data_IF_119788776847
#
_entry.id   IF_119788776847
#
_cell.length_a   1.000
_cell.length_b   1.000
_cell.length_c   1.000
_cell.angle_alpha   90.00
_cell.angle_beta   90.00
_cell.angle_gamma   90.00
#
_symmetry.space_group_name_H-M   'P 1'
#
loop_
_entity.id
_entity.type
_entity.pdbx_description
1 polymer ?
#
# COMPACT_ATOMS: atom_id res chain seq x y z
N UNK A 1 1.36 0.26 19.49
CA UNK A 1 2.12 1.11 18.45
C UNK A 1 2.23 2.15 19.07
N UNK A 2 3.61 2.71 19.23
CA UNK A 2 3.76 3.93 19.93
C UNK A 2 4.86 4.87 18.55
N UNK A 3 4.15 5.69 18.13
CA UNK A 3 5.20 6.28 16.70
C UNK A 3 5.00 8.13 16.60
N UNK A 4 5.96 8.70 16.58
CA UNK A 4 5.61 10.15 16.04
C UNK A 4 4.74 10.93 15.05
N UNK A 5 4.02 11.54 15.82
CA UNK A 5 2.74 12.03 14.66
C UNK A 5 3.45 12.69 13.00
N UNK A 6 2.84 12.34 12.43
CA UNK A 6 3.21 12.27 10.99
C UNK A 6 1.76 12.42 10.22
N UNK A 7 1.49 12.77 9.19
CA UNK A 7 0.36 13.34 8.05
C UNK A 7 0.81 11.37 7.47
N UNK A 8 1.47 10.79 7.09
CA UNK A 8 1.52 9.61 6.40
C UNK A 8 1.21 8.64 7.23
N UNK A 9 1.36 8.80 8.25
CA UNK A 9 0.92 7.65 9.48
C UNK A 9 -0.83 7.64 9.80
N UNK A 10 -1.27 8.72 9.90
CA UNK A 10 -2.65 9.36 10.56
C UNK A 10 -3.38 9.03 9.16
N UNK A 11 -2.68 8.96 7.77
CA UNK A 11 -3.55 8.51 6.76
C UNK A 11 -4.18 7.11 6.60
N UNK A 12 -3.10 6.78 7.34
CA UNK A 12 -3.59 4.69 7.43
C UNK A 12 -4.06 4.48 9.15
N UNK A 13 -3.75 5.26 10.39
CA UNK A 13 -3.38 4.88 11.47
C UNK A 13 -5.32 5.98 12.04
N UNK A 14 -5.13 5.47 13.30
CA UNK A 14 -6.19 6.36 13.89
C UNK A 14 -5.57 6.62 15.41
N UNK A 15 -5.37 7.37 15.32
CA UNK A 15 -4.60 8.14 16.97
C UNK A 15 -5.28 7.71 18.44
N UNK A 16 -4.76 6.77 19.12
CA UNK A 16 -5.30 6.54 20.60
C UNK A 16 -6.64 5.37 20.21
N UNK A 17 -6.83 5.33 18.94
CA UNK A 17 -7.65 3.85 18.54
C UNK A 17 -6.71 2.55 18.46
N UNK A 18 -6.23 2.92 17.42
CA UNK A 18 -5.23 1.64 17.02
C UNK A 18 -3.40 2.14 16.54
N UNK A 19 -3.42 3.03 16.81
CA UNK A 19 -1.72 3.71 17.32
C UNK A 19 -2.01 4.58 18.40
N UNK A 20 -0.90 5.03 19.23
CA UNK A 20 -0.49 5.98 19.88
C UNK A 20 0.69 7.07 18.98
N UNK A 21 -0.03 8.74 19.25
CA UNK A 21 1.02 9.73 18.63
C UNK A 21 1.76 10.48 19.46
N UNK A 22 3.08 11.13 19.40
CA UNK A 22 3.52 11.63 20.26
C UNK A 22 4.40 12.90 19.23
N UNK A 23 4.66 14.51 19.86
CA UNK A 23 4.73 15.11 18.83
C UNK A 23 6.85 15.42 19.45
N UNK A 24 7.22 15.63 21.03
CA UNK A 24 8.35 15.77 22.23
C UNK A 24 8.33 14.48 22.79
N UNK A 25 9.55 14.81 23.35
CA UNK A 25 10.13 13.91 24.39
C UNK A 25 9.11 13.85 25.61
N UNK A 26 8.40 15.14 26.12
CA UNK A 26 6.96 15.14 27.06
C UNK A 26 6.22 14.79 27.00
N UNK A 27 5.56 14.81 25.91
CA UNK A 27 4.57 13.83 25.23
C UNK A 27 4.94 12.35 25.29
N UNK A 28 6.18 11.99 24.51
CA UNK A 28 6.33 10.60 24.15
C UNK A 28 6.53 9.85 25.87
N UNK A 29 7.30 10.74 26.47
CA UNK A 29 7.09 9.84 28.14
C UNK A 29 5.87 9.76 28.79
N UNK A 30 5.03 10.75 28.69
CA UNK A 30 4.05 10.54 29.25
C UNK A 30 3.04 9.58 28.62
N UNK A 31 2.96 9.44 27.19
CA UNK A 31 2.90 8.42 26.72
C UNK A 31 3.00 6.58 26.81
N UNK A 32 4.04 6.94 27.22
CA UNK A 32 5.11 5.45 27.78
C UNK A 32 4.15 5.40 29.27
N UNK A 33 4.41 6.10 29.93
CA UNK A 33 3.74 6.30 31.31
C UNK A 33 2.44 5.07 31.04
N UNK A 34 1.64 6.56 30.64
CA UNK A 34 0.32 5.95 30.48
C UNK A 34 0.00 4.44 29.49
N UNK A 35 0.55 4.29 28.96
CA UNK A 35 0.44 2.70 28.19
C UNK A 35 1.42 1.50 28.93
N UNK A 36 2.47 1.65 30.40
CA UNK A 36 2.85 1.18 31.51
C UNK A 36 1.44 1.10 32.16
N UNK A 37 1.07 1.76 32.88
CA UNK A 37 -0.10 1.42 33.75
C UNK A 37 -1.31 1.10 33.02
N UNK A 38 -1.66 0.98 32.08
CA UNK A 38 -3.04 0.24 31.64
C UNK A 38 -2.10 -0.88 30.32
N UNK A 39 -2.42 -2.04 30.76
CA UNK A 39 -2.04 -3.27 29.89
C UNK A 39 -3.37 -3.54 29.15
N UNK A 40 -4.38 -3.82 29.51
CA UNK A 40 -5.35 -3.97 28.80
C UNK A 40 -5.76 -2.91 27.56
N UNK A 41 -5.74 -1.38 27.72
CA UNK A 41 -5.70 -0.49 26.78
C UNK A 41 -4.20 -0.55 26.11
N UNK A 42 -3.54 -1.39 26.05
CA UNK A 42 -2.00 -0.90 25.55
C UNK A 42 -2.18 -2.15 24.53
N UNK A 43 -2.63 -3.40 25.15
CA UNK A 43 -2.80 -4.94 24.13
C UNK A 43 -3.87 -4.62 23.27
N UNK A 44 -5.35 -3.65 23.53
CA UNK A 44 -6.27 -3.35 22.57
C UNK A 44 -5.88 -2.31 21.37
N UNK A 45 -4.81 -1.58 21.90
CA UNK A 45 -4.21 -0.80 20.71
C UNK A 45 -3.32 -1.75 19.82
N UNK A 46 -2.66 -2.43 19.94
CA UNK A 46 -1.93 -2.72 19.28
C UNK A 46 -2.61 -4.03 18.82
N UNK A 47 -3.40 -4.70 18.98
CA UNK A 47 -4.25 -5.76 18.86
C UNK A 47 -4.88 -5.03 17.16
N UNK A 48 -5.71 -3.85 17.31
CA UNK A 48 -6.20 -3.05 16.75
C UNK A 48 -5.73 -2.72 15.62
N UNK A 49 -4.23 -2.38 16.15
CA UNK A 49 -3.14 -1.69 14.75
C UNK A 49 -3.00 -2.71 13.75
N UNK A 50 -2.31 -3.82 14.62
CA UNK A 50 -2.14 -5.39 13.88
C UNK A 50 -3.29 -5.59 12.55
N UNK A 51 -4.84 -6.11 13.13
CA UNK A 51 -6.07 -6.55 12.56
C UNK A 51 -6.13 -5.03 11.21
N UNK A 52 -5.96 -3.78 11.16
CA UNK A 52 -5.68 -2.99 10.21
C UNK A 52 -4.67 -2.86 9.38
N UNK A 53 -3.60 -3.37 9.65
CA UNK A 53 -2.00 -3.70 8.51
C UNK A 53 -2.92 -5.09 8.10
N UNK A 54 -2.96 -5.67 8.78
CA UNK A 54 -3.59 -7.28 8.02
C UNK A 54 -4.48 -7.18 7.16
N UNK A 55 -5.36 -6.64 7.27
CA UNK A 55 -6.55 -6.24 6.39
C UNK A 55 -6.11 -5.16 4.96
N UNK A 56 -5.29 -4.60 5.46
CA UNK A 56 -4.76 -3.16 3.90
C UNK A 56 -3.77 -3.25 3.31
N UNK A 57 -2.61 -4.21 4.52
CA UNK A 57 -1.44 -4.30 3.63
C UNK A 57 -0.45 -5.46 3.69
N UNK A 58 -1.34 -6.75 3.50
CA UNK A 58 -0.96 -7.62 2.83
C UNK A 58 -0.33 -7.35 1.83
N UNK A 59 0.93 -8.96 1.25
CA UNK A 59 1.75 -8.66 0.79
C UNK A 59 0.77 -9.29 -0.86
N UNK A 60 -0.16 -10.35 -0.35
CA UNK A 60 -1.35 -10.65 -1.20
C UNK A 60 -1.80 -9.47 -2.30
N UNK A 61 -2.42 -8.58 -1.55
CA UNK A 61 -3.39 -7.45 -1.91
C UNK A 61 -2.27 -6.86 -2.37
N UNK A 62 -1.09 -6.00 -2.23
CA UNK A 62 -0.14 -5.32 -3.10
C UNK A 62 0.06 -6.06 -4.56
N UNK A 63 0.28 -7.12 -4.34
CA UNK A 63 0.53 -8.02 -5.33
C UNK A 63 -0.80 -8.43 -6.42
N UNK A 64 -2.02 -8.77 -5.85
CA UNK A 64 -3.58 -8.21 -6.53
C UNK A 64 -3.02 -6.96 -6.87
N UNK A 65 -2.89 -6.00 -6.63
CA UNK A 65 -3.13 -4.58 -7.20
C UNK A 65 -2.50 -4.12 -8.33
N UNK A 66 -0.88 -4.52 -8.10
CA UNK A 66 -0.31 -4.82 -9.31
C UNK A 66 -0.33 -5.53 -10.24
N UNK A 67 -1.31 -6.44 -10.40
CA UNK A 67 -1.21 -7.58 -11.33
C UNK A 67 -2.58 -6.57 -12.04
N UNK A 68 -4.08 -6.46 -11.46
CA UNK A 68 -5.05 -5.56 -12.01
C UNK A 68 -4.55 -4.13 -12.65
N UNK A 69 -3.79 -3.38 -12.47
CA UNK A 69 -2.91 -2.57 -13.13
C UNK A 69 -2.33 -2.62 -14.40
N UNK A 70 -1.58 -3.67 -14.12
CA UNK A 70 -1.10 -4.38 -15.33
C UNK A 70 -2.14 -4.75 -16.49
N UNK A 71 -3.14 -5.20 -15.84
CA UNK A 71 -4.09 -6.13 -16.72
C UNK A 71 -4.92 -4.82 -17.84
N UNK A 72 -5.45 -3.77 -16.47
CA UNK A 72 -6.04 -2.67 -17.09
C UNK A 72 -4.54 -1.61 -18.11
N UNK A 73 -3.78 -1.48 -17.75
CA UNK A 73 -3.25 -1.05 -18.90
C UNK A 73 -2.58 -1.56 -20.05
N UNK A 74 -2.94 -2.93 -20.12
CA UNK A 74 -2.78 -4.23 -21.16
C UNK A 74 -4.03 -4.19 -22.14
N UNK A 75 -5.48 -4.24 -21.36
CA UNK A 75 -6.61 -3.59 -22.13
C UNK A 75 -6.79 -2.70 -22.60
N UNK A 76 -6.44 -1.43 -22.05
CA UNK A 76 -5.97 -0.08 -22.81
C UNK A 76 -5.37 0.23 -23.85
N UNK A 77 -4.41 -0.18 -24.00
CA UNK A 77 -3.29 -0.76 -24.99
C UNK A 77 -4.14 -1.20 -26.28
N UNK A 78 -4.49 -2.77 -25.69
CA UNK A 78 -5.30 -2.87 -26.53
C UNK A 78 -6.64 -2.72 -27.64
N UNK A 79 -7.53 -1.93 -26.52
CA UNK A 79 -8.23 -1.30 -27.06
C UNK A 79 -8.09 -0.40 -27.95
N UNK A 80 -6.92 0.54 -27.75
CA UNK A 80 -6.04 1.48 -28.51
C UNK A 80 -5.74 0.97 -29.76
N UNK A 81 -5.15 0.24 -29.38
CA UNK A 81 -4.73 -0.55 -31.01
C UNK A 81 -5.80 -0.84 -32.10
N UNK A 82 -6.69 -1.93 -31.87
CA UNK A 82 -8.10 -2.03 -32.24
C UNK A 82 -8.89 -1.24 -32.95
N UNK A 83 -8.85 0.38 -32.18
CA UNK A 83 -9.57 1.48 -32.67
C UNK A 83 -8.38 2.35 -33.63
N UNK A 84 -6.99 2.21 -33.99
CA UNK A 84 -6.35 2.70 -34.78
C UNK A 84 -6.60 2.53 -36.12
N UNK A 85 -6.71 3.63 -37.55
CA UNK A 85 -6.49 3.26 -38.47
C UNK A 85 -5.37 2.06 -38.77
N UNK A 86 -4.97 1.43 -39.88
CA UNK A 86 -3.64 0.29 -40.31
C UNK A 86 -2.92 0.96 -40.76
N UNK A 87 -2.49 2.58 -41.05
CA UNK A 87 -1.14 3.25 -40.84
C UNK A 87 -0.94 3.89 -40.08
N UNK A 88 -1.68 3.84 -38.91
CA UNK A 88 -1.52 4.29 -37.31
C UNK A 88 -0.89 3.22 -36.35
N UNK A 89 -0.78 2.03 -36.53
CA UNK A 89 -0.33 0.63 -35.98
C UNK A 89 1.14 0.46 -35.75
N UNK A 90 1.31 0.79 -34.43
CA UNK A 90 3.00 0.88 -34.18
C UNK A 90 3.50 -0.78 -34.70
N UNK A 91 4.77 -0.74 -35.32
CA UNK A 91 5.26 -2.01 -35.82
C UNK A 91 5.76 -2.85 -34.62
N UNK A 92 5.26 -4.24 -34.73
CA UNK A 92 5.36 -4.96 -33.13
C UNK A 92 7.15 -4.91 -33.51
N UNK A 93 7.72 -5.09 -32.17
CA UNK A 93 9.38 -5.29 -32.73
C UNK A 93 9.39 -6.73 -33.19
N UNK A 94 9.55 -7.12 -34.32
CA UNK A 94 10.08 -8.30 -35.20
C UNK A 94 10.52 -9.55 -34.21
N UNK A 95 9.87 -10.23 -34.11
CA UNK A 95 10.59 -11.96 -34.02
C UNK A 95 11.80 -11.53 -34.82
N UNK A 96 13.01 -11.74 -34.80
CA UNK A 96 13.80 -12.09 -35.71
C UNK A 96 13.75 -13.30 -35.82
N UNK A 97 12.83 -13.77 -37.15
CA UNK A 97 12.98 -14.68 -38.20
C UNK A 97 14.63 -15.02 -38.05
N UNK A 98 14.88 -16.22 -37.61
CA UNK A 98 15.75 -17.30 -37.51
C UNK A 98 15.81 -17.76 -38.80
N UNK A 99 16.85 -17.17 -40.03
CA UNK A 99 16.43 -17.61 -41.03
C UNK A 99 17.69 -19.02 -40.82
N UNK A 100 17.51 -19.67 -41.18
CA UNK A 100 18.19 -21.07 -42.02
C UNK A 100 19.59 -20.73 -42.26
N UNK A 101 20.43 -21.63 -42.16
CA UNK A 101 21.54 -21.97 -42.65
C UNK A 101 21.90 -23.77 -42.44
#
# INVERSE_FOLDING_TARGET
MLHKRTRDLLDIFTEDENCVCFDDVDELVSKVDALLADDRRRNAIAQRGRELVESGHSWDLRARTILDHYVHCTFIKQVAINSMRPSQVPALPGRSSASQS
#
